data_IF_985160176134
#
_entry.id   IF_985160176134
#
_cell.length_a   1.000
_cell.length_b   1.000
_cell.length_c   1.000
_cell.angle_alpha   90.00
_cell.angle_beta   90.00
_cell.angle_gamma   90.00
#
_symmetry.space_group_name_H-M   'P 1'
#
loop_
_entity.id
_entity.type
_entity.pdbx_description
1 polymer ?
#
# COMPACT_ATOMS: atom_id res chain seq x y z
N UNK A 1 -24.29 0.08 -35.57
CA UNK A 1 -24.30 0.72 -34.45
C UNK A 1 -23.05 0.16 -34.05
N UNK A 2 -21.66 0.72 -34.47
CA UNK A 2 -20.86 -0.01 -33.98
C UNK A 2 -20.79 0.27 -32.19
N UNK A 3 -20.35 -1.07 -31.79
CA UNK A 3 -20.34 -0.97 -30.07
C UNK A 3 -19.43 -0.50 -29.46
N UNK A 4 -19.42 1.17 -28.26
CA UNK A 4 -18.24 1.28 -27.42
C UNK A 4 -17.28 0.66 -26.87
N UNK A 5 -17.82 -0.91 -27.37
CA UNK A 5 -16.67 -1.70 -26.65
C UNK A 5 -15.49 -1.47 -27.83
N UNK A 6 -15.94 -1.62 -28.96
CA UNK A 6 -14.96 -1.33 -29.87
C UNK A 6 -14.01 0.14 -29.89
N UNK A 7 -14.53 0.84 -29.57
CA UNK A 7 -13.59 2.23 -29.41
C UNK A 7 -12.87 1.90 -28.24
N UNK A 8 -13.26 1.57 -26.91
CA UNK A 8 -12.71 1.13 -25.86
C UNK A 8 -11.34 0.28 -26.39
N UNK A 9 -11.65 -0.87 -27.12
CA UNK A 9 -10.63 -1.85 -27.62
C UNK A 9 -9.47 -1.33 -27.99
N UNK A 10 -9.84 -0.14 -29.18
CA UNK A 10 -9.34 0.14 -30.63
C UNK A 10 -8.25 1.57 -29.35
N UNK A 11 -8.93 2.28 -28.93
CA UNK A 11 -8.13 2.84 -27.85
C UNK A 11 -7.25 2.05 -26.93
N UNK A 12 -7.12 0.92 -26.31
CA UNK A 12 -6.25 0.19 -25.68
C UNK A 12 -5.37 -0.76 -27.04
N UNK A 13 -5.44 -0.57 -28.00
CA UNK A 13 -4.60 -1.31 -28.93
C UNK A 13 -3.54 -0.68 -29.80
N UNK A 14 -3.69 0.68 -29.27
CA UNK A 14 -3.06 1.79 -30.00
C UNK A 14 -1.47 1.57 -29.84
N UNK A 15 -0.60 1.94 -30.46
CA UNK A 15 0.64 1.19 -30.47
C UNK A 15 1.72 2.61 -30.25
N UNK A 16 1.09 3.79 -30.89
CA UNK A 16 1.27 4.68 -30.74
C UNK A 16 0.44 6.02 -30.68
N UNK A 17 0.93 7.43 -30.19
CA UNK A 17 0.04 8.82 -29.61
C UNK A 17 -1.09 8.68 -30.62
N UNK A 18 -2.35 8.32 -30.34
CA UNK A 18 -3.56 8.77 -31.31
C UNK A 18 -4.78 10.37 -30.96
N UNK A 19 -5.23 10.35 -31.82
CA UNK A 19 -6.70 11.34 -32.02
C UNK A 19 -7.73 10.42 -31.85
N UNK A 20 -8.83 10.42 -30.73
CA UNK A 20 -9.97 9.79 -30.78
C UNK A 20 -11.35 11.12 -30.45
N UNK A 21 -11.87 11.15 -32.12
CA UNK A 21 -13.32 12.35 -31.90
C UNK A 21 -14.36 11.67 -31.15
N UNK A 22 -14.72 12.31 -29.91
CA UNK A 22 -15.64 11.72 -29.29
C UNK A 22 -17.21 13.03 -29.53
N UNK A 23 -17.07 13.12 -30.80
CA UNK A 23 -18.55 13.67 -31.12
C UNK A 23 -19.52 12.68 -31.12
N UNK A 24 -19.36 11.45 -30.90
CA UNK A 24 -20.64 10.79 -31.62
C UNK A 24 -21.07 10.20 -29.62
N UNK A 25 -20.45 10.94 -28.69
CA UNK A 25 -21.25 10.52 -27.39
C UNK A 25 -21.75 12.28 -27.15
N UNK A 26 -23.16 11.01 -26.41
CA UNK A 26 -23.78 12.29 -26.25
C UNK A 26 -24.40 12.32 -24.83
N UNK A 27 -24.10 11.30 -24.09
CA UNK A 27 -24.39 10.72 -22.71
C UNK A 27 -23.64 10.21 -21.39
N UNK A 28 -23.47 11.03 -20.33
CA UNK A 28 -22.76 10.65 -19.06
C UNK A 28 -22.20 9.30 -18.74
N UNK A 29 -23.07 8.46 -19.64
CA UNK A 29 -22.83 6.88 -18.93
C UNK A 29 -21.86 6.26 -20.07
N UNK A 30 -22.22 6.87 -21.49
CA UNK A 30 -21.46 6.04 -22.67
C UNK A 30 -19.80 6.99 -22.44
N UNK A 31 -19.88 8.19 -22.17
CA UNK A 31 -18.68 8.89 -21.57
C UNK A 31 -17.85 7.73 -20.46
N UNK A 32 -18.57 7.16 -19.55
CA UNK A 32 -18.03 6.75 -18.15
C UNK A 32 -17.69 5.34 -18.75
N UNK A 33 -18.46 4.66 -19.42
CA UNK A 33 -18.23 3.59 -19.75
C UNK A 33 -16.67 3.35 -20.81
N UNK A 34 -16.89 4.12 -21.95
CA UNK A 34 -15.55 4.93 -22.58
C UNK A 34 -14.39 4.57 -21.57
N UNK A 35 -14.27 5.24 -21.18
CA UNK A 35 -12.87 5.66 -19.85
C UNK A 35 -13.11 4.30 -19.16
N UNK A 36 -13.59 3.73 -18.27
CA UNK A 36 -13.77 2.59 -17.88
C UNK A 36 -13.14 1.12 -18.32
N UNK A 37 -13.62 1.08 -19.64
CA UNK A 37 -13.35 0.41 -20.65
C UNK A 37 -12.29 0.04 -20.70
N UNK A 38 -11.68 1.38 -21.77
CA UNK A 38 -10.16 1.73 -21.73
C UNK A 38 -8.85 1.64 -20.79
N UNK A 39 -9.32 2.34 -19.73
CA UNK A 39 -8.60 2.83 -18.74
C UNK A 39 -8.10 2.36 -17.44
N UNK A 40 -9.41 1.44 -17.10
CA UNK A 40 -9.70 0.78 -15.47
C UNK A 40 -8.49 0.03 -15.32
N UNK A 41 -7.97 -0.75 -16.01
CA UNK A 41 -6.50 -1.48 -16.15
C UNK A 41 -5.62 -1.21 -16.71
N UNK A 42 -4.50 -1.08 -16.63
CA UNK A 42 -3.20 -0.82 -17.05
C UNK A 42 -3.27 -1.05 -18.49
N UNK A 43 -2.37 -1.04 -19.65
CA UNK A 43 -2.23 -1.29 -20.68
C UNK A 43 -1.36 -1.88 -20.97
N UNK A 44 -1.12 -2.94 -21.65
CA UNK A 44 0.25 -3.49 -21.98
C UNK A 44 1.57 -3.14 -21.84
N UNK A 45 2.67 -3.87 -21.69
CA UNK A 45 3.83 -3.02 -21.03
C UNK A 45 4.47 -2.65 -23.00
N UNK A 46 4.94 -1.90 -22.72
CA UNK A 46 5.30 -1.04 -23.79
C UNK A 46 6.96 -0.07 -23.58
N UNK A 47 7.61 0.14 -24.48
CA UNK A 47 8.60 0.57 -24.54
C UNK A 47 8.53 2.11 -24.52
N UNK A 48 7.81 2.60 -25.09
CA UNK A 48 7.04 4.56 -25.13
C UNK A 48 5.75 4.48 -24.67
N UNK A 49 5.50 5.91 -24.10
CA UNK A 49 4.54 6.60 -23.80
C UNK A 49 3.81 6.75 -24.52
N UNK A 50 2.47 6.37 -24.42
CA UNK A 50 1.86 6.46 -25.40
C UNK A 50 0.38 7.86 -24.84
N UNK A 51 0.43 8.82 -25.82
CA UNK A 51 -0.91 9.94 -25.23
C UNK A 51 -1.73 9.65 -26.10
N UNK A 52 -3.37 9.47 -25.21
CA UNK A 52 -4.59 9.11 -26.22
C UNK A 52 -5.02 10.63 -26.11
N UNK A 53 -5.33 11.39 -27.14
CA UNK A 53 -5.91 12.47 -27.41
C UNK A 53 -7.76 12.15 -27.51
N UNK A 54 -8.04 12.79 -26.37
CA UNK A 54 -9.93 13.10 -26.52
C UNK A 54 -9.95 14.15 -27.69
N UNK A 55 -10.60 14.38 -28.86
CA UNK A 55 -11.63 15.47 -28.84
C UNK A 55 -13.01 15.74 -28.11
N UNK A 56 -12.89 16.49 -27.36
CA UNK A 56 -14.35 16.40 -26.62
C UNK A 56 -15.27 17.95 -26.54
N UNK A 57 -14.63 18.45 -27.69
CA UNK A 57 -15.20 20.16 -28.00
C UNK A 57 -14.77 20.75 -29.04
N UNK A 58 -14.83 21.51 -29.01
CA UNK A 58 -14.87 22.93 -30.53
C UNK A 58 -15.24 24.08 -30.40
N UNK A 59 -14.66 25.22 -31.16
CA UNK A 59 -14.89 26.47 -30.31
C UNK A 59 -15.73 26.96 -31.51
N UNK A 60 -16.40 27.96 -31.86
CA UNK A 60 -17.73 28.38 -32.30
C UNK A 60 -18.65 27.91 -33.59
N UNK A 61 -17.28 27.17 -34.96
CA UNK A 61 -17.62 27.08 -35.62
C UNK A 61 -18.40 25.80 -35.74
N UNK A 62 -17.43 24.75 -34.73
CA UNK A 62 -17.60 23.09 -34.86
C UNK A 62 -18.50 22.93 -33.15
N UNK A 63 -19.06 23.81 -32.98
CA UNK A 63 -19.03 23.50 -31.07
C UNK A 63 -20.56 22.66 -31.11
N UNK A 64 -21.33 22.81 -31.96
CA UNK A 64 -22.93 21.88 -31.99
C UNK A 64 -22.46 20.37 -32.62
N UNK A 65 -21.22 19.99 -32.77
CA UNK A 65 -20.76 18.38 -32.84
C UNK A 65 -20.57 17.95 -31.69
N UNK A 66 -20.57 18.47 -30.57
CA UNK A 66 -19.82 17.99 -29.11
C UNK A 66 -21.02 18.30 -28.35
N UNK A 67 -21.11 17.92 -27.28
CA UNK A 67 -22.30 17.76 -26.18
C UNK A 67 -21.27 19.09 -25.17
N UNK A 68 -22.14 19.81 -25.09
CA UNK A 68 -21.63 20.70 -23.77
C UNK A 68 -21.08 20.58 -22.79
N UNK A 69 -21.16 18.89 -22.07
CA UNK A 69 -20.73 18.65 -20.62
C UNK A 69 -20.10 17.34 -21.07
N UNK A 70 -19.34 16.86 -22.39
CA UNK A 70 -18.80 16.00 -22.95
C UNK A 70 -17.66 16.02 -22.35
N UNK A 71 -16.36 16.93 -21.76
CA UNK A 71 -16.10 17.32 -21.31
C UNK A 71 -15.83 16.96 -19.49
N UNK A 72 -17.02 17.08 -19.27
CA UNK A 72 -17.13 17.63 -17.59
C UNK A 72 -17.56 15.97 -17.38
N UNK A 73 -18.04 15.42 -18.17
CA UNK A 73 -18.17 13.52 -17.95
C UNK A 73 -17.15 12.61 -18.44
N UNK A 74 -16.14 13.34 -19.54
CA UNK A 74 -14.62 12.51 -19.55
C UNK A 74 -13.59 12.63 -18.25
N UNK A 75 -13.62 14.19 -17.60
CA UNK A 75 -12.88 14.25 -16.75
C UNK A 75 -13.23 13.91 -14.95
N UNK A 76 -14.69 13.81 -14.90
CA UNK A 76 -15.66 12.95 -13.93
C UNK A 76 -14.88 11.38 -13.90
N UNK A 77 -15.57 11.08 -15.31
CA UNK A 77 -14.62 9.35 -15.29
C UNK A 77 -13.52 8.82 -15.13
N UNK A 78 -12.84 10.13 -15.37
CA UNK A 78 -10.95 10.07 -15.09
C UNK A 78 -10.45 9.59 -13.62
N UNK A 79 -11.59 11.05 -12.92
CA UNK A 79 -10.94 11.24 -11.73
C UNK A 79 -11.67 9.92 -11.07
N UNK A 80 -12.81 9.34 -11.49
CA UNK A 80 -13.55 8.08 -10.62
C UNK A 80 -12.20 7.33 -10.60
N UNK A 81 -11.37 6.58 -11.69
CA UNK A 81 -10.31 5.77 -11.76
C UNK A 81 -9.36 6.09 -11.42
N UNK A 82 -9.47 7.39 -10.53
CA UNK A 82 -7.97 7.54 -9.60
C UNK A 82 -7.15 8.28 -10.89
N UNK A 83 -7.25 8.72 -12.13
CA UNK A 83 -6.05 9.35 -12.71
C UNK A 83 -6.31 11.26 -12.01
N UNK A 84 -5.55 11.90 -11.92
CA UNK A 84 -5.20 12.94 -11.97
C UNK A 84 -4.76 14.07 -12.66
N UNK A 85 -5.59 15.13 -12.57
CA UNK A 85 -5.77 16.12 -12.97
C UNK A 85 -4.17 16.99 -13.15
N UNK A 86 -3.47 16.98 -14.27
CA UNK A 86 -1.77 17.32 -14.34
C UNK A 86 -2.17 18.35 -15.43
N UNK A 87 -1.54 19.31 -15.36
CA UNK A 87 -1.59 20.41 -16.22
C UNK A 87 -0.55 20.33 -17.25
N UNK A 88 0.68 19.92 -16.23
CA UNK A 88 2.23 19.90 -17.00
C UNK A 88 2.56 18.47 -17.64
N UNK A 89 1.33 17.54 -17.19
CA UNK A 89 1.46 16.05 -17.67
C UNK A 89 2.29 16.25 -19.70
N UNK A 90 3.29 15.67 -19.90
CA UNK A 90 3.99 15.39 -21.02
C UNK A 90 3.87 13.77 -21.45
N UNK A 91 4.37 13.62 -22.59
CA UNK A 91 4.10 12.00 -22.99
C UNK A 91 5.37 10.95 -22.41
N UNK A 92 4.99 11.26 -21.19
CA UNK A 92 6.42 10.49 -20.55
C UNK A 92 5.81 9.44 -19.31
N UNK A 93 6.61 8.54 -19.22
CA UNK A 93 6.11 7.57 -18.06
C UNK A 93 5.81 8.12 -16.51
N UNK A 94 6.45 9.13 -16.26
CA UNK A 94 5.72 9.85 -15.03
C UNK A 94 4.58 10.58 -14.70
N UNK A 95 4.25 11.01 -16.10
CA UNK A 95 3.11 11.31 -16.09
C UNK A 95 1.99 10.45 -16.41
N UNK A 96 2.31 8.38 -16.26
CA UNK A 96 1.37 7.91 -16.16
C UNK A 96 0.27 7.62 -15.44
N UNK A 97 -0.93 7.71 -15.53
CA UNK A 97 -2.16 7.72 -14.44
C UNK A 97 -2.72 9.42 -14.58
N UNK A 98 -2.13 10.62 -15.70
CA UNK A 98 -2.74 11.53 -15.40
C UNK A 98 -3.20 12.03 -16.80
N UNK A 99 -4.15 12.75 -16.44
CA UNK A 99 -4.69 13.45 -17.70
C UNK A 99 -4.26 14.89 -17.60
N UNK A 100 -4.62 15.79 -18.65
CA UNK A 100 -4.95 17.17 -19.21
C UNK A 100 -5.70 17.51 -20.31
N UNK A 101 -6.27 18.66 -19.79
CA UNK A 101 -7.49 19.20 -20.80
C UNK A 101 -7.05 20.92 -21.11
N UNK A 102 -6.99 20.82 -22.67
CA UNK A 102 -6.11 21.47 -23.40
C UNK A 102 -7.15 22.20 -24.39
N UNK A 103 -7.15 23.37 -24.43
CA UNK A 103 -7.57 24.07 -26.05
C UNK A 103 -6.61 24.59 -26.64
N UNK A 104 -6.82 23.94 -27.66
CA UNK A 104 -6.02 24.46 -28.88
C UNK A 104 -6.64 25.72 -29.90
N UNK A 105 -6.30 26.91 -29.68
CA UNK A 105 -6.76 27.67 -30.07
C UNK A 105 -6.50 27.86 -31.97
N UNK A 106 -5.01 27.28 -32.26
CA UNK A 106 -4.89 27.43 -33.75
C UNK A 106 -6.02 26.01 -34.77
N UNK A 107 -6.50 25.04 -33.99
CA UNK A 107 -7.27 24.17 -34.70
C UNK A 107 -8.95 24.52 -33.91
N UNK A 108 -8.86 25.43 -33.08
CA UNK A 108 -10.18 25.64 -32.52
C UNK A 108 -11.20 24.42 -31.67
N UNK A 109 -10.17 23.31 -31.29
CA UNK A 109 -10.70 22.24 -30.31
C UNK A 109 -10.21 22.25 -29.12
N UNK A 110 -11.07 21.83 -28.56
CA UNK A 110 -11.09 20.98 -26.88
C UNK A 110 -10.36 19.74 -26.83
N UNK A 111 -9.14 19.58 -26.58
CA UNK A 111 -8.82 18.39 -25.77
C UNK A 111 -8.43 17.68 -24.57
N UNK A 112 -8.63 16.43 -24.29
CA UNK A 112 -8.75 15.97 -22.95
C UNK A 112 -7.24 14.49 -23.49
N UNK A 113 -6.16 14.85 -23.07
CA UNK A 113 -4.84 14.24 -23.06
C UNK A 113 -5.11 12.84 -21.87
N UNK A 114 -4.81 12.35 -21.61
CA UNK A 114 -5.06 10.80 -21.19
C UNK A 114 -3.32 10.28 -21.26
N UNK A 115 -2.99 10.15 -20.44
CA UNK A 115 -1.55 9.09 -20.03
C UNK A 115 -2.17 7.78 -19.32
N UNK A 116 -2.20 6.72 -20.27
CA UNK A 116 -2.43 5.83 -19.24
C UNK A 116 -1.30 5.12 -18.84
N UNK A 117 -1.99 4.26 -17.68
CA UNK A 117 -1.06 3.37 -16.79
C UNK A 117 -0.37 2.34 -18.09
N UNK A 118 0.56 2.02 -17.43
CA UNK A 118 1.11 0.73 -18.50
C UNK A 118 1.27 -0.69 -17.05
N UNK A 119 1.48 -1.77 -17.08
CA UNK A 119 2.11 -2.84 -16.55
C UNK A 119 3.42 -3.18 -16.58
N UNK A 120 4.04 -3.18 -15.58
CA UNK A 120 5.16 -3.31 -15.53
C UNK A 120 5.67 -5.03 -15.77
N UNK A 121 6.91 -5.39 -16.88
CA UNK A 121 7.50 -6.47 -16.54
C UNK A 121 8.07 -6.29 -15.47
N UNK A 122 7.90 -7.83 -14.52
CA UNK A 122 8.80 -8.41 -13.38
C UNK A 122 9.37 -8.86 -14.30
N UNK A 123 10.58 -8.55 -14.64
CA UNK A 123 11.86 -9.36 -15.44
C UNK A 123 12.77 -10.02 -13.81
N UNK A 124 12.53 -11.39 -14.00
CA UNK A 124 13.79 -12.34 -12.99
C UNK A 124 15.20 -11.87 -13.73
N UNK A 125 16.06 -11.81 -12.67
CA UNK A 125 17.27 -11.17 -13.32
C UNK A 125 18.46 -12.46 -13.66
N UNK A 126 18.99 -11.99 -14.59
CA UNK A 126 19.34 -12.96 -15.49
C UNK A 126 20.46 -12.19 -16.24
N UNK A 127 21.70 -12.19 -16.14
CA UNK A 127 22.90 -10.76 -16.62
C UNK A 127 22.87 -10.76 -17.98
N UNK A 128 23.22 -8.97 -18.44
CA UNK A 128 24.22 -9.17 -19.37
C UNK A 128 23.74 -8.90 -20.84
N UNK A 129 23.30 -7.65 -21.21
CA UNK A 129 23.66 -7.40 -22.54
C UNK A 129 23.17 -5.72 -22.68
N UNK A 130 23.97 -5.02 -22.60
CA UNK A 130 23.82 -3.25 -22.91
C UNK A 130 22.41 -2.77 -24.41
N UNK A 131 21.41 -2.22 -23.68
CA UNK A 131 20.90 -0.91 -24.82
C UNK A 131 20.21 -0.21 -23.99
N UNK A 132 20.40 1.23 -24.42
CA UNK A 132 20.61 2.36 -24.50
C UNK A 132 18.97 2.99 -23.81
N UNK A 133 19.25 3.65 -22.70
CA UNK A 133 18.44 4.39 -21.66
C UNK A 133 16.73 4.61 -21.84
N UNK A 134 15.73 4.07 -21.25
CA UNK A 134 14.90 4.23 -20.20
C UNK A 134 15.07 5.26 -19.25
N UNK A 135 15.29 6.02 -19.44
CA UNK A 135 15.27 6.80 -17.85
C UNK A 135 14.98 5.74 -16.72
N UNK A 136 16.31 5.56 -16.33
CA UNK A 136 16.40 3.88 -15.14
C UNK A 136 16.00 4.76 -14.05
N UNK A 137 14.08 4.42 -13.47
CA UNK A 137 13.46 4.79 -12.43
C UNK A 137 14.46 4.89 -11.27
N UNK A 138 14.57 6.20 -10.94
CA UNK A 138 15.59 6.58 -10.11
C UNK A 138 15.81 5.44 -8.71
N UNK A 139 16.36 5.04 -8.34
CA UNK A 139 16.67 4.46 -7.14
C UNK A 139 16.16 5.11 -6.35
N UNK A 140 15.63 4.66 -4.61
CA UNK A 140 14.90 5.10 -3.69
C UNK A 140 15.97 6.04 -3.15
N UNK A 141 17.66 5.57 -2.86
CA UNK A 141 18.31 6.66 -2.22
C UNK A 141 18.58 8.08 -3.81
N UNK A 142 18.64 7.74 -5.23
CA UNK A 142 18.83 8.60 -5.90
C UNK A 142 17.79 9.89 -6.09
N UNK A 143 16.60 9.37 -5.70
CA UNK A 143 15.30 10.15 -5.77
C UNK A 143 15.62 11.36 -4.38
N UNK A 144 16.25 10.51 -3.15
CA UNK A 144 16.60 11.48 -1.46
C UNK A 144 17.60 12.10 -1.95
N UNK A 145 18.71 11.98 -2.78
CA UNK A 145 19.83 12.66 -3.15
C UNK A 145 19.21 14.16 -3.80
N UNK A 146 18.25 13.80 -5.11
CA UNK A 146 17.86 15.07 -5.71
C UNK A 146 16.69 15.69 -5.05
N UNK A 147 15.93 14.93 -3.37
CA UNK A 147 14.99 15.92 -3.28
C UNK A 147 15.53 17.11 -1.92
N UNK A 148 15.09 18.24 -2.55
CA UNK A 148 15.65 19.00 -1.14
C UNK A 148 15.32 18.62 0.57
N UNK A 149 16.11 19.14 1.29
CA UNK A 149 16.26 18.69 2.51
C UNK A 149 15.18 18.65 3.35
N UNK A 150 13.95 19.53 2.93
CA UNK A 150 12.38 19.50 4.09
C UNK A 150 11.89 18.48 2.83
N UNK A 151 12.04 18.12 2.17
CA UNK A 151 11.01 16.77 1.06
C UNK A 151 11.73 15.53 1.69
N UNK A 152 13.49 15.62 1.91
CA UNK A 152 13.66 14.40 2.41
C UNK A 152 13.28 13.90 3.78
N UNK A 153 13.54 14.96 4.60
CA UNK A 153 13.03 15.22 5.76
C UNK A 153 11.53 14.33 6.31
N UNK A 154 10.47 14.83 5.18
CA UNK A 154 9.41 14.42 5.19
C UNK A 154 9.38 13.06 4.62
N UNK A 155 10.01 12.75 3.65
CA UNK A 155 9.94 11.25 3.43
C UNK A 155 10.58 10.09 4.08
N UNK A 156 11.50 10.37 4.68
CA UNK A 156 12.27 9.87 5.62
C UNK A 156 11.28 9.54 7.15
N UNK A 157 10.71 10.43 7.21
CA UNK A 157 9.49 10.24 8.17
C UNK A 157 8.01 9.52 8.09
N UNK A 158 7.89 9.66 6.80
CA UNK A 158 6.72 8.53 6.30
C UNK A 158 7.49 7.07 6.04
N UNK A 159 8.23 7.49 5.38
CA UNK A 159 8.39 5.90 4.27
C UNK A 159 9.77 4.99 5.21
N UNK A 160 10.75 5.78 5.86
CA UNK A 160 11.61 4.85 6.73
C UNK A 160 11.19 5.49 8.29
N UNK A 161 10.48 5.29 8.85
CA UNK A 161 9.68 5.55 10.44
C UNK A 161 10.39 4.85 11.17
N UNK A 162 10.78 3.34 11.15
CA UNK A 162 11.44 2.94 12.19
C UNK A 162 13.58 2.58 11.73
N UNK A 163 13.83 2.43 13.34
CA UNK A 163 15.49 2.63 13.38
C UNK A 163 15.98 1.94 12.50
N UNK A 164 15.65 0.69 11.72
CA UNK A 164 16.26 -0.09 11.02
C UNK A 164 16.11 0.29 9.73
N UNK A 165 15.05 0.83 9.35
CA UNK A 165 14.98 0.95 8.00
C UNK A 165 15.58 2.38 7.55
N UNK A 166 15.85 3.46 8.81
CA UNK A 166 16.49 4.88 8.87
C UNK A 166 18.33 4.14 8.35
N UNK A 167 18.21 3.46 9.41
CA UNK A 167 20.12 2.62 9.24
C UNK A 167 20.45 2.01 7.87
N UNK A 168 18.92 1.12 7.18
CA UNK A 168 19.95 1.04 5.92
C UNK A 168 19.85 1.54 5.38
N UNK A 169 19.20 2.73 5.23
CA UNK A 169 18.73 4.08 4.23
C UNK A 169 20.33 4.79 4.47
N UNK A 170 20.58 5.20 5.85
CA UNK A 170 21.75 5.65 6.03
C UNK A 170 22.81 4.78 5.43
N UNK A 171 23.24 3.61 5.60
CA UNK A 171 23.98 2.54 4.33
C UNK A 171 24.29 3.16 2.99
N UNK A 172 22.75 3.04 2.92
CA UNK A 172 22.83 3.39 1.24
C UNK A 172 23.38 4.81 0.56
N UNK A 173 22.50 5.59 1.84
CA UNK A 173 23.52 7.05 0.91
C UNK A 173 24.75 7.27 1.71
N UNK A 174 25.73 6.58 2.22
CA UNK A 174 26.54 6.61 2.17
C UNK A 174 27.62 5.74 1.10
N UNK A 175 27.14 4.82 0.39
CA UNK A 175 27.59 4.38 -1.11
C UNK A 175 27.58 5.34 -1.63
N UNK A 176 26.35 5.55 -2.07
CA UNK A 176 26.33 7.10 -3.10
C UNK A 176 27.22 8.24 -2.87
N UNK A 177 27.11 8.52 -1.41
CA UNK A 177 28.49 9.33 -0.87
C UNK A 177 30.17 9.22 -1.45
N UNK A 178 29.89 7.60 -1.32
CA UNK A 178 31.57 7.19 -1.93
C UNK A 178 31.19 7.35 -3.18
N UNK A 179 30.44 7.22 -4.27
CA UNK A 179 30.54 7.67 -5.39
C UNK A 179 30.87 8.69 -5.73
N UNK A 180 29.74 9.66 -5.40
CA UNK A 180 30.28 11.28 -5.52
C UNK A 180 31.58 11.65 -4.95
N UNK A 181 32.45 11.08 -3.85
CA UNK A 181 33.72 11.01 -4.15
C UNK A 181 34.41 10.44 -4.96
N UNK A 182 34.15 9.77 -5.52
CA UNK A 182 35.30 8.95 -6.94
C UNK A 182 34.72 9.88 -8.12
N UNK A 183 34.07 10.76 -8.55
CA UNK A 183 33.42 11.24 -9.02
C UNK A 183 34.28 12.61 -9.17
N UNK A 184 34.05 13.10 -8.00
CA UNK A 184 34.82 14.64 -7.66
C UNK A 184 36.50 14.42 -7.80
N UNK A 185 36.86 12.95 -7.23
CA UNK A 185 38.46 12.70 -7.82
C UNK A 185 38.52 12.70 -9.55
N UNK A 186 38.06 12.20 -9.95
CA UNK A 186 38.38 12.28 -11.20
C UNK A 186 37.93 13.39 -11.96
N UNK A 187 37.29 14.58 -11.52
CA UNK A 187 36.96 15.46 -12.28
C UNK A 187 38.41 16.48 -11.78
N UNK A 188 38.65 16.51 -10.79
CA UNK A 188 39.82 16.83 -10.47
C UNK A 188 40.99 16.75 -11.23
N UNK A 189 41.22 15.23 -11.78
CA UNK A 189 42.44 14.63 -12.21
C UNK A 189 42.33 14.88 -14.04
N UNK A 190 40.98 15.57 -14.22
CA UNK A 190 40.13 15.92 -15.96
C UNK A 190 40.05 14.35 -16.15
N UNK A 191 39.64 13.42 -15.94
CA UNK A 191 39.11 12.50 -16.06
C UNK A 191 37.61 12.47 -16.47
N UNK A 192 37.48 11.85 -18.10
CA UNK A 192 35.72 11.69 -18.60
C UNK A 192 35.08 11.01 -17.26
N UNK A 193 33.95 11.06 -17.02
CA UNK A 193 32.57 10.66 -16.07
C UNK A 193 32.23 9.90 -17.58
N UNK A 194 31.33 8.89 -16.82
CA UNK A 194 30.91 7.80 -17.43
C UNK A 194 29.24 8.39 -17.72
N UNK A 195 28.18 8.21 -18.57
CA UNK A 195 26.34 8.47 -18.27
C UNK A 195 26.07 8.52 -17.16
N UNK A 196 26.20 7.21 -16.15
CA UNK A 196 25.97 6.98 -15.00
C UNK A 196 26.40 8.13 -13.91
N UNK A 197 27.69 8.32 -13.70
CA UNK A 197 28.53 9.14 -12.97
C UNK A 197 28.14 10.49 -13.07
N UNK A 198 27.51 10.80 -14.79
CA UNK A 198 27.35 11.98 -14.88
C UNK A 198 26.05 12.48 -14.22
N UNK A 199 25.21 11.73 -14.85
CA UNK A 199 23.84 11.37 -14.22
C UNK A 199 23.64 11.44 -12.43
N UNK A 200 24.56 10.48 -12.06
CA UNK A 200 24.32 10.83 -10.46
C UNK A 200 25.01 12.21 -9.80
N UNK A 201 25.92 12.98 -10.54
CA UNK A 201 26.86 14.04 -10.58
C UNK A 201 25.56 15.24 -10.94
N UNK A 202 24.48 15.08 -11.91
CA UNK A 202 23.36 15.81 -12.04
C UNK A 202 22.61 16.26 -10.57
N UNK A 203 22.24 14.79 -10.63
CA UNK A 203 20.86 14.54 -9.56
C UNK A 203 21.31 15.66 -7.88
N UNK A 204 22.08 15.91 -7.72
CA UNK A 204 22.76 16.43 -6.40
C UNK A 204 23.71 16.95 -6.05
N UNK A 205 24.15 17.81 -4.88
CA UNK A 205 25.74 17.64 -4.59
C UNK A 205 26.64 16.76 -3.25
N UNK A 206 27.39 16.14 -3.20
CA UNK A 206 28.11 15.41 -1.96
C UNK A 206 27.95 16.11 -1.01
N UNK A 207 27.86 17.34 -0.71
CA UNK A 207 27.77 18.58 0.16
C UNK A 207 26.45 18.51 1.08
N UNK A 208 25.53 18.57 -0.07
CA UNK A 208 24.31 18.31 -0.08
C UNK A 208 23.53 17.03 0.97
N UNK A 209 24.28 15.74 0.27
CA UNK A 209 23.91 14.43 1.02
C UNK A 209 24.86 14.33 2.02
N UNK A 210 26.14 14.84 2.71
CA UNK A 210 26.69 15.43 3.96
C UNK A 210 25.80 16.10 5.06
N UNK A 211 24.86 16.99 4.50
CA UNK A 211 23.77 17.25 5.67
C UNK A 211 22.75 16.29 5.21
N UNK A 212 22.15 15.66 4.47
CA UNK A 212 20.70 14.09 5.14
C UNK A 212 21.83 13.72 5.77
N UNK A 213 22.61 12.57 5.17
CA UNK A 213 23.35 12.12 5.91
C UNK A 213 23.32 12.34 7.66
N UNK A 214 24.29 13.58 7.83
CA UNK A 214 24.05 14.46 9.29
C UNK A 214 22.52 14.10 9.85
N UNK A 215 21.85 14.62 9.06
CA UNK A 215 20.07 14.32 9.79
C UNK A 215 19.80 13.09 9.86
N UNK A 216 19.98 12.09 9.16
CA UNK A 216 19.71 10.45 9.50
C UNK A 216 20.66 10.30 10.87
N UNK A 217 21.81 10.71 10.85
CA UNK A 217 22.76 10.16 11.95
C UNK A 217 22.01 11.07 13.44
N UNK A 218 21.69 12.10 13.28
CA UNK A 218 21.21 13.20 14.55
C UNK A 218 19.82 12.01 14.99
N UNK A 219 18.74 11.63 13.87
CA UNK A 219 17.44 11.28 14.19
C UNK A 219 17.96 9.67 14.68
N UNK A 220 18.98 8.88 14.24
CA UNK A 220 19.12 7.66 14.53
C UNK A 220 19.76 7.82 16.25
N UNK A 221 20.43 8.75 16.41
CA UNK A 221 20.67 8.97 17.98
C UNK A 221 19.45 9.17 18.81
N UNK A 222 18.86 10.38 18.45
CA UNK A 222 17.79 10.18 19.00
C UNK A 222 16.45 9.30 19.49
N UNK A 223 16.22 8.45 18.29
CA UNK A 223 15.77 7.17 18.61
C UNK A 223 15.92 6.40 19.19
N UNK A 224 17.36 6.25 19.64
CA UNK A 224 18.28 4.95 20.60
C UNK A 224 17.85 6.48 21.93
N UNK A 225 17.96 7.70 21.94
CA UNK A 225 18.26 8.06 23.07
C UNK A 225 16.71 8.36 24.13
N UNK A 226 15.10 7.91 23.03
CA UNK A 226 14.29 8.20 23.43
C UNK A 226 13.38 6.75 23.42
N UNK A 227 13.98 5.89 23.13
CA UNK A 227 13.77 4.59 23.12
C UNK A 227 12.94 4.05 21.89
N UNK A 228 12.75 4.81 21.40
CA UNK A 228 12.16 4.40 19.81
C UNK A 228 12.47 3.53 18.98
N UNK A 229 12.52 2.25 19.85
CA UNK A 229 12.70 1.24 18.92
C UNK A 229 12.22 -0.28 19.97
N UNK A 230 11.95 -0.97 18.33
CA UNK A 230 11.37 -1.89 18.94
C UNK A 230 12.24 -3.30 19.50
N UNK A 231 11.73 -4.31 19.37
CA UNK A 231 12.43 -5.55 20.04
C UNK A 231 13.79 -6.02 19.48
N UNK A 232 13.55 -6.21 17.99
CA UNK A 232 14.48 -6.66 17.53
C UNK A 232 15.86 -5.63 17.12
N UNK A 233 15.43 -4.50 16.72
CA UNK A 233 16.04 -3.31 16.41
C UNK A 233 17.28 -2.90 17.87
N UNK A 234 16.25 -2.94 18.94
CA UNK A 234 17.35 -2.90 21.05
C UNK A 234 17.91 -3.88 20.58
N UNK A 235 17.90 -5.66 20.04
CA UNK A 235 19.02 -6.40 20.14
C UNK A 235 20.05 -6.29 19.36
N UNK A 236 19.49 -5.51 17.96
CA UNK A 236 20.55 -4.89 16.90
C UNK A 236 21.41 -3.88 17.46
N UNK A 237 21.07 -2.90 17.98
CA UNK A 237 21.95 -1.99 18.45
C UNK A 237 22.80 -1.86 19.88
N UNK A 238 22.27 -3.64 20.79
CA UNK A 238 23.20 -3.88 21.38
C UNK A 238 24.00 -4.27 20.89
N UNK A 239 24.15 -5.10 19.85
CA UNK A 239 25.15 -5.70 18.78
C UNK A 239 26.18 -4.98 18.46
N UNK A 240 25.62 -3.77 18.29
CA UNK A 240 26.12 -2.72 17.22
C UNK A 240 27.34 -2.26 18.18
N UNK A 241 26.93 -1.91 19.10
CA UNK A 241 27.33 -1.37 20.83
C UNK A 241 28.57 -2.44 21.31
N UNK A 242 28.33 -3.78 21.15
CA UNK A 242 29.10 -4.64 21.60
C UNK A 242 30.43 -4.48 20.68
N UNK A 243 29.95 -4.36 19.05
CA UNK A 243 31.12 -4.83 18.33
C UNK A 243 32.45 -3.41 18.04
N UNK A 244 31.22 -2.04 18.58
CA UNK A 244 32.18 -1.21 18.52
C UNK A 244 32.56 -0.90 19.87
N UNK A 245 32.52 -1.05 20.98
CA UNK A 245 33.62 -1.05 22.28
C UNK A 245 34.52 -2.14 22.28
N UNK A 246 34.53 -3.24 21.44
CA UNK A 246 35.57 -4.10 21.06
C UNK A 246 36.75 -3.23 20.12
N UNK A 247 36.04 -2.92 19.64
CA UNK A 247 36.91 -1.57 18.28
C UNK A 247 37.29 -0.55 18.67
N UNK A 248 36.65 -0.39 20.15
CA UNK A 248 37.20 1.32 20.43
C UNK A 248 38.61 1.40 20.27
N UNK A 249 38.85 2.90 19.95
CA UNK A 249 40.44 3.37 19.91
C UNK A 249 41.20 4.02 21.09
N UNK A 250 40.09 3.69 21.99
CA UNK A 250 40.38 4.25 23.67
C UNK A 250 40.04 4.12 24.78
N UNK A 251 39.69 3.71 25.67
CA UNK A 251 39.29 3.06 27.01
C UNK A 251 38.36 4.00 27.32
N UNK A 252 38.48 5.97 27.07
CA UNK A 252 37.58 6.81 27.20
C UNK A 252 36.74 6.45 26.60
N UNK A 253 36.57 5.86 24.79
CA UNK A 253 35.35 5.74 23.96
C UNK A 253 35.08 4.48 24.07
N UNK A 254 35.08 3.56 24.76
CA UNK A 254 34.98 2.16 25.14
C UNK A 254 34.29 2.44 26.54
N UNK A 255 34.46 3.08 27.57
CA UNK A 255 33.64 3.47 28.59
C UNK A 255 32.39 4.01 28.37
N UNK A 256 32.29 5.16 27.21
CA UNK A 256 31.18 5.88 27.18
C UNK A 256 30.64 4.87 25.93
N UNK A 257 30.55 3.57 25.74
CA UNK A 257 30.15 2.95 24.60
C UNK A 257 29.19 2.12 25.89
N UNK A 258 29.67 1.71 26.54
CA UNK A 258 29.71 0.59 27.72
C UNK A 258 28.61 1.26 28.44
N UNK A 259 28.44 2.56 28.84
CA UNK A 259 27.60 3.40 29.62
C UNK A 259 26.44 3.70 28.89
N UNK A 260 26.38 3.89 27.16
CA UNK A 260 24.95 4.08 26.59
C UNK A 260 24.44 2.55 26.42
N UNK A 261 25.07 1.91 26.39
CA UNK A 261 24.73 -0.12 26.29
C UNK A 261 23.77 -0.07 27.09
N UNK A 262 25.03 0.61 28.67
CA UNK A 262 23.97 0.14 29.68
C UNK A 262 22.91 0.67 30.20
N UNK A 263 22.61 1.60 29.31
CA UNK A 263 21.69 3.06 29.67
C UNK A 263 20.33 2.21 28.70
N UNK A 264 20.71 1.64 27.27
CA UNK A 264 19.78 0.79 26.99
C UNK A 264 19.41 -0.59 27.14
N UNK A 265 20.39 -0.80 27.72
CA UNK A 265 19.29 -2.19 28.41
C UNK A 265 18.47 -2.19 29.08
N UNK A 266 18.83 -0.89 30.46
CA UNK A 266 17.79 -0.85 31.08
C UNK A 266 16.26 -0.24 30.48
N UNK A 267 16.04 0.15 29.30
CA UNK A 267 15.18 0.88 28.96
C UNK A 267 14.19 -0.59 28.82
N UNK A 268 12.57 -0.13 29.02
CA UNK A 268 11.66 -1.09 28.33
C UNK A 268 11.57 -0.77 27.04
N UNK A 269 10.80 -1.80 26.36
CA UNK A 269 11.17 -2.39 24.87
C UNK A 269 9.54 -2.00 24.21
N UNK A 270 9.05 -0.90 25.33
CA UNK A 270 7.49 -1.02 24.75
C UNK A 270 6.73 0.46 24.51
N UNK A 271 7.75 1.02 24.11
CA UNK A 271 7.24 3.01 24.16
C UNK A 271 7.14 2.97 22.88
N UNK A 272 7.78 2.13 21.40
CA UNK A 272 7.70 2.43 20.06
C UNK A 272 6.56 1.10 19.70
N UNK A 273 5.30 2.02 19.45
CA UNK A 273 4.84 1.37 18.47
C UNK A 273 4.86 1.15 16.89
N UNK A 274 5.27 0.22 16.34
CA UNK A 274 5.44 0.07 14.98
C UNK A 274 4.08 0.80 14.28
N UNK A 275 4.56 1.97 12.91
CA UNK A 275 3.81 2.37 11.93
C UNK A 275 2.46 1.64 11.27
N UNK A 276 1.33 2.51 11.83
CA UNK A 276 0.07 2.03 10.64
C UNK A 276 -0.01 1.10 9.64
N UNK A 277 -0.48 -0.11 9.49
CA UNK A 277 -0.51 -0.65 8.19
C UNK A 277 -1.74 0.53 7.39
N UNK A 278 -0.96 0.87 6.12
CA UNK A 278 -2.07 1.76 5.40
C UNK A 278 -3.38 1.27 5.42
N UNK A 279 -2.90 -0.08 4.36
CA UNK A 279 -5.14 -0.56 3.94
C UNK A 279 -5.30 -1.32 4.90
N UNK A 280 -5.05 -1.08 6.45
CA UNK A 280 -5.74 -2.08 7.63
C UNK A 280 -7.44 -2.11 7.48
N UNK A 281 -8.35 -1.13 6.87
CA UNK A 281 -9.48 -1.07 6.49
C UNK A 281 -10.03 -2.02 5.13
N UNK A 282 -9.18 -1.48 4.23
CA UNK A 282 -9.08 -2.53 3.12
C UNK A 282 -9.33 -4.52 3.33
N UNK A 283 -7.96 -4.70 3.82
CA UNK A 283 -7.56 -5.54 4.27
C UNK A 283 -8.60 -6.13 5.14
N UNK A 284 -9.39 -5.62 6.49
CA UNK A 284 -10.07 -6.00 7.16
C UNK A 284 -11.47 -6.47 6.30
N UNK A 285 -11.97 -5.64 5.67
CA UNK A 285 -13.09 -5.73 4.77
C UNK A 285 -12.68 -6.81 3.54
N UNK A 286 -11.75 -6.97 3.11
CA UNK A 286 -11.62 -8.23 2.25
C UNK A 286 -11.77 -9.58 3.49
N UNK A 287 -11.12 -9.19 4.45
CA UNK A 287 -10.95 -10.70 5.07
C UNK A 287 -12.16 -10.69 6.02
N UNK A 288 -12.97 -9.73 5.87
CA UNK A 288 -14.90 -10.59 6.20
C UNK A 288 -15.52 -11.44 5.16
N UNK A 289 -15.05 -10.70 3.63
CA UNK A 289 -15.98 -11.69 2.85
C UNK A 289 -15.42 -12.63 3.03
N UNK A 290 -13.86 -12.85 3.11
CA UNK A 290 -13.34 -14.64 3.23
C UNK A 290 -13.52 -15.43 4.08
N UNK A 291 -14.08 -15.15 5.26
CA UNK A 291 -14.36 -15.66 6.39
C UNK A 291 -16.07 -16.23 6.26
N UNK A 292 -16.54 -16.24 5.53
CA UNK A 292 -17.76 -17.19 5.26
C UNK A 292 -17.64 -18.18 4.31
N UNK A 293 -16.10 -18.00 3.18
CA UNK A 293 -15.81 -18.67 1.86
C UNK A 293 -15.28 -19.73 2.73
N UNK A 294 -14.40 -19.63 3.62
CA UNK A 294 -13.47 -20.65 4.42
C UNK A 294 -14.51 -21.51 5.40
N UNK A 295 -15.51 -20.96 5.68
CA UNK A 295 -16.68 -21.88 6.37
C UNK A 295 -17.10 -22.61 5.74
N UNK A 296 -17.68 -22.28 4.36
CA UNK A 296 -18.32 -23.24 3.18
C UNK A 296 -16.84 -24.45 2.62
N UNK A 297 -16.27 -23.84 2.30
CA UNK A 297 -14.78 -24.92 2.29
C UNK A 297 -15.20 -26.11 3.36
N UNK A 298 -14.72 -26.14 4.24
CA UNK A 298 -14.47 -26.96 5.37
C UNK A 298 -15.82 -27.68 5.23
N UNK A 299 -17.07 -27.12 5.00
CA UNK A 299 -18.04 -27.84 4.51
C UNK A 299 -18.47 -29.25 3.66
N UNK A 300 -17.70 -29.23 2.59
CA UNK A 300 -17.09 -29.88 1.66
C UNK A 300 -17.75 -31.52 1.91
N UNK A 301 -18.34 -31.75 2.15
CA UNK A 301 -18.91 -33.06 2.52
C UNK A 301 -20.49 -32.88 2.24
N UNK A 302 -20.77 -31.74 2.04
CA UNK A 302 -22.57 -31.79 2.04
C UNK A 302 -22.33 -31.33 0.43
N UNK A 303 -23.42 -31.71 -0.63
CA UNK A 303 -23.80 -30.85 -1.87
C UNK A 303 -23.88 -29.49 -1.60
N UNK A 304 -22.77 -28.65 -2.19
CA UNK A 304 -22.98 -27.63 -2.46
C UNK A 304 -23.59 -26.68 -3.56
N UNK A 305 -24.26 -25.63 -3.88
CA UNK A 305 -25.52 -25.06 -4.60
C UNK A 305 -24.26 -24.36 -5.86
N UNK A 306 -24.72 -24.38 -6.79
CA UNK A 306 -23.84 -23.80 -7.92
C UNK A 306 -23.55 -22.63 -8.00
N UNK A 307 -24.40 -21.54 -6.52
CA UNK A 307 -24.05 -19.93 -6.18
C UNK A 307 -22.98 -20.70 -5.27
N UNK A 308 -23.29 -21.50 -4.13
CA UNK A 308 -21.86 -21.33 -3.65
C UNK A 308 -20.42 -21.66 -4.10
N UNK A 309 -20.35 -22.44 -4.92
CA UNK A 309 -19.41 -22.77 -5.80
C UNK A 309 -18.98 -21.97 -6.58
N UNK A 310 -19.81 -20.41 -7.54
CA UNK A 310 -19.39 -19.75 -7.63
C UNK A 310 -18.47 -18.69 -6.78
N UNK A 311 -18.81 -18.45 -5.70
CA UNK A 311 -18.24 -17.89 -4.62
C UNK A 311 -16.81 -18.29 -3.90
N UNK A 312 -17.24 -19.73 -3.79
CA UNK A 312 -15.45 -20.27 -3.74
C UNK A 312 -14.80 -20.14 -4.28
N UNK A 313 -14.79 -19.45 -6.18
CA UNK A 313 -14.10 -19.49 -6.70
C UNK A 313 -13.36 -17.87 -6.80
N UNK A 314 -14.17 -17.03 -6.19
CA UNK A 314 -13.72 -15.53 -5.83
C UNK A 314 -12.73 -15.79 -4.59
N UNK A 315 -12.74 -16.63 -3.74
CA UNK A 315 -11.69 -16.79 -2.55
C UNK A 315 -10.23 -16.60 -2.93
N UNK A 316 -9.57 -17.05 -4.01
CA UNK A 316 -8.39 -16.54 -4.64
C UNK A 316 -8.22 -15.52 -5.12
N UNK A 317 -8.90 -14.94 -5.62
CA UNK A 317 -8.47 -13.62 -6.07
C UNK A 317 -9.14 -12.35 -4.58
N UNK A 318 -9.37 -12.77 -3.68
CA UNK A 318 -9.94 -12.26 -2.02
C UNK A 318 -8.41 -12.34 -1.87
N UNK A 319 -7.64 -13.45 -1.79
CA UNK A 319 -6.02 -13.67 -0.85
C UNK A 319 -5.43 -12.87 -1.84
N UNK A 320 -5.20 -12.97 -2.58
CA UNK A 320 -4.01 -11.87 -3.85
C UNK A 320 -4.42 -10.81 -3.33
N UNK A 321 -5.53 -10.22 -3.46
CA UNK A 321 -6.01 -8.78 -3.10
C UNK A 321 -5.33 -8.19 -1.87
N UNK A 322 -5.72 -9.30 -1.23
CA UNK A 322 -5.02 -8.90 0.18
C UNK A 322 -3.50 -8.86 0.29
N UNK A 323 -2.78 -9.87 -0.21
CA UNK A 323 -1.41 -9.84 -0.33
C UNK A 323 -1.00 -8.57 -1.12
N UNK A 324 -1.19 -7.60 -2.05
CA UNK A 324 -0.98 -6.89 -2.76
C UNK A 324 -1.47 -5.70 -1.90
N UNK A 325 -2.91 -5.70 -0.56
CA UNK A 325 -2.27 -4.75 0.21
C UNK A 325 -1.25 -4.44 1.10
N UNK A 326 -1.34 -5.68 1.55
CA UNK A 326 -0.27 -5.81 2.62
C UNK A 326 1.32 -5.65 2.20
N UNK A 327 1.10 -5.80 0.84
CA UNK A 327 2.88 -5.43 0.09
C UNK A 327 3.12 -4.38 -0.26
N UNK A 328 1.91 -3.53 -0.57
CA UNK A 328 1.74 -1.92 -0.43
C UNK A 328 1.62 -1.06 0.54
N UNK A 329 1.63 -1.83 1.58
CA UNK A 329 1.91 -1.19 2.80
C UNK A 329 3.36 -1.18 3.22
N UNK A 330 3.84 -2.05 3.38
CA UNK A 330 5.27 -2.15 2.99
C UNK A 330 6.82 -0.96 3.31
N UNK A 331 7.05 -0.64 4.26
CA UNK A 331 7.93 0.33 4.53
C UNK A 331 9.03 0.23 3.64
N UNK A 332 9.73 1.65 3.16
CA UNK A 332 11.10 1.36 2.31
C UNK A 332 12.49 0.81 3.35
N UNK A 333 13.28 -0.17 2.85
CA UNK A 333 14.02 -0.49 3.51
C UNK A 333 13.62 -2.01 3.99
N UNK A 334 12.28 -2.31 4.64
CA UNK A 334 11.76 -3.13 5.50
C UNK A 334 12.02 -4.64 4.87
N UNK A 335 12.31 -5.40 5.89
CA UNK A 335 12.46 -6.88 5.40
C UNK A 335 11.22 -7.60 5.37
N UNK A 336 11.22 -8.50 5.07
CA UNK A 336 9.98 -9.51 4.80
C UNK A 336 9.47 -10.04 6.18
N UNK A 337 10.96 -10.58 6.78
CA UNK A 337 10.81 -10.69 8.60
C UNK A 337 10.07 -9.43 9.53
N UNK A 338 10.12 -8.13 9.48
CA UNK A 338 9.86 -7.20 9.73
C UNK A 338 8.59 -6.59 9.29
N UNK A 339 8.53 -7.01 7.97
CA UNK A 339 6.78 -7.03 7.30
C UNK A 339 5.61 -8.07 8.22
N UNK A 340 6.72 -8.92 7.87
CA UNK A 340 5.38 -9.99 8.59
C UNK A 340 5.32 -9.69 10.39
N UNK A 341 6.35 -9.56 10.98
CA UNK A 341 6.06 -8.89 12.43
C UNK A 341 5.12 -7.61 12.92
N UNK A 342 5.14 -6.69 11.56
CA UNK A 342 4.20 -5.73 11.77
C UNK A 342 2.33 -6.30 11.28
N UNK A 343 2.61 -7.01 10.23
CA UNK A 343 1.66 -8.15 10.01
C UNK A 343 1.07 -8.94 11.11
N UNK A 344 1.13 -9.39 11.78
CA UNK A 344 0.97 -10.35 12.90
C UNK A 344 0.17 -10.05 13.78
N UNK A 345 -0.03 -9.17 13.99
CA UNK A 345 -1.09 -7.97 15.20
C UNK A 345 -2.76 -8.87 14.75
N UNK A 346 -2.23 -7.82 12.77
CA UNK A 346 -3.60 -7.47 12.16
C UNK A 346 -4.17 -8.72 11.74
N UNK A 347 -2.84 -9.75 11.44
CA UNK A 347 -3.00 -11.46 11.24
C UNK A 347 -4.36 -12.35 11.96
N UNK A 348 -3.36 -12.39 13.59
CA UNK A 348 -3.91 -12.74 14.65
C UNK A 348 -5.71 -12.16 14.84
N UNK A 349 -5.87 -11.15 14.75
CA UNK A 349 -7.31 -10.64 15.28
C UNK A 349 -8.35 -10.92 13.49
N UNK A 350 -7.61 -11.16 12.99
CA UNK A 350 -8.42 -11.41 11.69
C UNK A 350 -8.57 -13.31 11.70
N UNK A 351 -7.81 -13.70 12.00
CA UNK A 351 -7.79 -15.71 12.51
C UNK A 351 -8.88 -15.68 13.81
N UNK A 352 -9.14 -14.71 14.41
CA UNK A 352 -9.64 -15.03 16.07
C UNK A 352 -11.43 -14.73 15.15
N UNK A 353 -11.43 -13.55 14.06
CA UNK A 353 -12.68 -13.30 13.93
C UNK A 353 -13.48 -14.25 12.77
N UNK A 354 -12.34 -15.15 12.10
CA UNK A 354 -12.86 -16.49 11.53
C UNK A 354 -13.71 -17.29 11.91
N UNK A 355 -12.18 -17.74 13.33
CA UNK A 355 -13.00 -18.48 14.73
C UNK A 355 -14.19 -18.01 15.28
N UNK A 356 -14.37 -16.99 15.50
CA UNK A 356 -15.89 -16.77 15.81
C UNK A 356 -16.39 -16.76 15.11
N UNK A 357 -16.66 -16.69 14.01
CA UNK A 357 -17.67 -16.77 12.75
C UNK A 357 -17.98 -18.57 12.41
N UNK A 358 -17.20 -19.29 12.80
CA UNK A 358 -17.49 -20.87 12.74
C UNK A 358 -17.97 -21.18 13.68
N UNK A 359 -18.51 -20.80 15.16
CA UNK A 359 -18.88 -21.42 16.32
C UNK A 359 -20.37 -21.62 16.01
N UNK A 360 -20.83 -22.59 16.10
CA UNK A 360 -22.46 -22.97 16.18
C UNK A 360 -22.76 -21.77 16.94
N UNK A 361 -23.87 -21.16 16.23
CA UNK A 361 -24.89 -20.11 16.38
C UNK A 361 -26.00 -20.79 17.80
N UNK A 362 -25.57 -20.86 19.03
CA UNK A 362 -26.60 -21.10 19.80
C UNK A 362 -27.78 -20.45 20.13
N UNK A 363 -28.73 -21.06 19.52
CA UNK A 363 -30.02 -21.36 19.50
C UNK A 363 -30.65 -20.37 20.76
N UNK A 364 -30.81 -19.19 20.45
CA UNK A 364 -31.34 -18.66 21.28
C UNK A 364 -33.26 -19.01 21.83
N UNK A 365 -32.92 -20.17 22.85
CA UNK A 365 -33.93 -20.37 23.63
C UNK A 365 -35.26 -19.15 23.95
N UNK A 366 -35.58 -18.50 22.85
CA UNK A 366 -36.60 -17.56 23.10
C UNK A 366 -38.11 -18.41 23.82
N UNK A 367 -38.14 -18.50 24.96
CA UNK A 367 -39.85 -19.06 25.39
C UNK A 367 -40.15 -18.12 25.59
N UNK A 368 -42.08 -18.47 25.17
CA UNK A 368 -43.07 -17.49 25.56
C UNK A 368 -43.72 -16.89 23.96
N UNK A 369 -44.45 -17.48 23.63
CA UNK A 369 -45.84 -17.50 23.77
C UNK A 369 -46.89 -18.43 23.61
N UNK A 370 -47.70 -18.14 24.30
CA UNK A 370 -48.58 -19.41 24.69
C UNK A 370 -50.09 -18.97 24.34
N UNK A 371 -50.16 -19.81 23.18
CA UNK A 371 -52.00 -19.15 22.82
C UNK A 371 -52.59 -20.76 22.61
N UNK A 372 -54.05 -20.70 23.90
CA UNK A 372 -54.57 -21.53 24.53
C UNK A 372 -55.67 -22.06 23.41
N UNK A 373 -55.72 -23.32 23.46
CA UNK A 373 -56.54 -24.38 23.44
C UNK A 373 -57.02 -25.85 23.83
N UNK A 374 -58.32 -25.59 24.71
CA UNK A 374 -58.78 -26.69 25.20
C UNK A 374 -58.44 -28.37 24.72
N UNK A 375 -58.51 -29.02 25.82
CA UNK A 375 -59.83 -30.30 26.07
C UNK A 375 -59.54 -31.33 26.99
N UNK A 376 -60.10 -31.28 27.73
CA UNK A 376 -60.79 -32.05 28.96
C UNK A 376 -59.53 -32.96 29.80
N UNK A 377 -59.67 -33.39 31.11
CA UNK A 377 -60.79 -33.93 31.51
C UNK A 377 -59.42 -35.68 31.82
N UNK A 378 -58.77 -36.04 33.01
CA UNK A 378 -58.69 -36.83 34.32
C UNK A 378 -58.26 -36.90 35.36
N UNK A 379 -58.56 -36.39 36.48
CA UNK A 379 -58.53 -36.94 37.57
C UNK A 379 -57.96 -38.20 38.09
N UNK A 380 -57.33 -38.19 39.16
CA UNK A 380 -56.71 -39.55 40.36
C UNK A 380 -55.45 -38.57 40.24
N UNK A 381 -55.14 -38.51 41.70
CA UNK A 381 -54.47 -39.47 42.73
C UNK A 381 -53.32 -39.90 42.81
N UNK A 382 -52.14 -39.35 43.74
CA UNK A 382 -52.20 -39.61 45.23
C UNK A 382 -50.55 -39.07 45.53
N UNK A 383 -50.36 -39.01 46.78
CA UNK A 383 -49.44 -38.51 48.16
C UNK A 383 -48.18 -39.38 46.91
N UNK A 384 -47.26 -38.89 47.35
CA UNK A 384 -46.48 -39.20 48.42
C UNK A 384 -45.35 -38.57 48.89
N UNK A 385 -44.99 -38.22 50.30
CA UNK A 385 -43.78 -37.14 50.35
C UNK A 385 -43.01 -38.36 51.13
N UNK A 386 -41.80 -38.14 50.74
CA UNK A 386 -40.46 -38.87 51.56
C UNK A 386 -39.26 -38.15 51.04
N UNK A 387 -38.57 -37.09 52.20
CA UNK A 387 -37.67 -37.33 53.25
C UNK A 387 -36.33 -36.99 52.16
N UNK A 388 -35.79 -35.70 52.63
CA UNK A 388 -34.67 -35.07 53.09
C UNK A 388 -33.27 -36.04 52.43
N UNK A 389 -32.46 -35.24 52.33
CA UNK A 389 -31.33 -34.29 53.39
C UNK A 389 -30.43 -33.35 52.69
N UNK A 390 -29.81 -32.20 53.13
CA UNK A 390 -28.62 -31.50 53.43
C UNK A 390 -27.72 -31.49 52.68
N UNK A 391 -27.19 -30.45 51.82
CA UNK A 391 -26.20 -30.03 52.43
C UNK A 391 -25.40 -28.63 52.02
N UNK A 392 -25.55 -27.40 51.96
CA UNK A 392 -24.71 -26.30 52.01
C UNK A 392 -23.45 -26.69 51.21
N UNK A 393 -22.48 -25.58 50.88
CA UNK A 393 -22.51 -24.26 50.86
C UNK A 393 -21.51 -23.88 49.79
N UNK A 394 -21.45 -22.30 49.30
CA UNK A 394 -21.47 -21.61 49.64
C UNK A 394 -21.17 -20.42 48.44
N UNK A 395 -21.77 -19.00 48.76
CA UNK A 395 -21.36 -18.04 47.91
C UNK A 395 -21.98 -16.95 47.92
N UNK A 396 -22.51 -16.28 49.26
CA UNK A 396 -22.74 -14.73 49.00
C UNK A 396 -21.56 -13.73 48.87
N UNK A 397 -21.34 -13.24 47.89
CA UNK A 397 -22.03 -11.98 48.00
C UNK A 397 -21.06 -10.93 48.36
N UNK A 398 -20.45 -9.53 48.39
CA UNK A 398 -20.53 -8.24 48.50
C UNK A 398 -19.39 -8.37 49.63
N UNK A 399 -18.16 -8.08 49.04
CA UNK A 399 -17.39 -6.88 49.33
C UNK A 399 -16.61 -6.51 48.32
N UNK A 400 -16.11 -4.99 47.65
CA UNK A 400 -16.41 -4.00 48.30
C UNK A 400 -16.43 -2.60 47.22
N UNK A 401 -17.48 -2.30 46.93
CA UNK A 401 -17.10 -0.80 45.85
C UNK A 401 -17.19 0.30 47.24
N UNK A 402 -16.18 0.92 47.71
CA UNK A 402 -16.41 2.28 47.73
C UNK A 402 -15.14 2.91 46.94
#
# INVERSE_FOLDING_TARGET
>A
MASFSGLAGKVRSITESDEFDLGSISSAYDAGRLITDAFSTPFSDRDEMVRVTFVVGAGKANRQKYDASLQKWIVAALKAIDYEDNKSASCDFDSAGSFKTQHDTGRNLIFVHVFPRCAKKVVDASNEDETVDEPARLSREHLLVAAEMKTFERTVAKRCPTWSCKKRLQEKLREVRAQFTQIDSKLMNREALDDAEQALYELGSGDDLDGKLKFLQKSLMEMVQNGQLTTTEKTLCLEQMDERAESAPNDKAKKRIEENREALSKRSVLDYKPPKIEHTAAIKALQTKLAPLAALEKRGGALLSVAEVSKLGEAPDLEERISTLEEASRLWYETDAELAARLAPLRKHLSDLRRKSAAPQKKASTGGWATVSSQSKSRGGARTASRGKASRSGGAFAALGD
#
